data_IF_124856074287
#
_entry.id   IF_124856074287
#
_cell.length_a   1.000
_cell.length_b   1.000
_cell.length_c   1.000
_cell.angle_alpha   90.00
_cell.angle_beta   90.00
_cell.angle_gamma   90.00
#
_symmetry.space_group_name_H-M   'P 1'
#
loop_
_entity.id
_entity.type
_entity.pdbx_description
1 polymer ?
#
# COMPACT_ATOMS: atom_id res chain seq x y z
N UNK A 1 -8.74 -1.88 0.30
CA UNK A 1 -10.19 -2.65 1.11
C UNK A 1 -9.59 -3.05 2.52
N UNK A 2 -9.02 -3.77 2.81
CA UNK A 2 -8.47 -4.14 4.35
C UNK A 2 -8.31 -3.27 5.48
N UNK A 3 -7.80 -1.56 5.15
CA UNK A 3 -8.07 -0.59 5.68
C UNK A 3 -9.35 -0.13 6.26
N UNK A 4 -10.21 0.29 5.13
CA UNK A 4 -11.28 0.57 5.30
C UNK A 4 -12.51 -0.47 5.96
N UNK A 5 -11.84 -1.95 6.39
CA UNK A 5 -12.76 -2.79 7.11
C UNK A 5 -12.41 -2.68 8.64
N UNK A 6 -10.86 -1.82 8.98
CA UNK A 6 -10.38 -2.30 9.99
C UNK A 6 -9.57 -3.07 10.34
N UNK A 7 -9.19 -4.40 9.52
CA UNK A 7 -8.10 -5.05 8.64
C UNK A 7 -6.61 -4.18 8.70
N UNK A 8 -5.80 -3.62 9.26
CA UNK A 8 -4.80 -2.47 9.38
C UNK A 8 -3.44 -3.97 9.04
N UNK A 9 -3.11 -3.97 10.23
CA UNK A 9 -2.18 -4.99 9.72
C UNK A 9 -2.01 -6.02 8.52
N UNK A 10 -3.18 -6.81 7.88
CA UNK A 10 -3.19 -7.38 7.21
C UNK A 10 -2.85 -6.39 5.47
N UNK A 11 -3.69 -4.90 5.96
CA UNK A 11 -3.08 -3.89 5.15
C UNK A 11 -1.91 -3.59 4.88
N UNK A 12 -1.16 -3.13 6.03
CA UNK A 12 0.26 -2.88 6.22
C UNK A 12 1.32 -3.89 5.57
N UNK A 13 1.05 -5.41 5.89
CA UNK A 13 1.35 -6.57 5.43
C UNK A 13 1.70 -6.19 3.47
N UNK A 14 0.63 -6.28 3.35
CA UNK A 14 0.38 -6.49 1.55
C UNK A 14 1.25 -5.05 1.21
N UNK A 15 1.09 -3.65 1.69
CA UNK A 15 1.87 -2.51 1.53
C UNK A 15 3.38 -3.15 1.51
N UNK A 16 4.08 -3.38 2.31
CA UNK A 16 5.11 -4.08 2.12
C UNK A 16 6.05 -4.87 1.53
N UNK A 17 5.07 -6.45 1.49
CA UNK A 17 5.50 -6.49 -0.02
C UNK A 17 4.87 -6.39 -1.20
N UNK A 18 4.09 -5.31 -1.32
CA UNK A 18 4.10 -4.54 -2.77
C UNK A 18 5.06 -3.44 -3.09
N UNK A 19 6.04 -3.18 -2.14
CA UNK A 19 6.81 -2.08 -2.08
C UNK A 19 7.93 -2.58 -2.87
N UNK A 20 8.13 -4.21 -2.32
CA UNK A 20 9.47 -4.88 -3.01
C UNK A 20 9.32 -5.27 -4.65
N UNK A 21 7.99 -4.86 -5.29
CA UNK A 21 8.46 -4.78 -6.55
C UNK A 21 8.56 -3.89 -7.51
N UNK A 22 8.70 -2.58 -6.08
CA UNK A 22 9.98 -1.13 -7.04
C UNK A 22 11.01 -2.06 -7.06
N UNK A 23 11.99 -0.77 -8.39
CA UNK A 23 12.85 -1.45 -8.95
C UNK A 23 14.11 -0.57 -7.64
N UNK A 24 15.28 -0.52 -7.58
CA UNK A 24 16.38 0.19 -6.93
C UNK A 24 16.29 2.06 -7.11
N UNK A 25 15.16 1.95 -8.02
CA UNK A 25 14.77 3.96 -7.90
C UNK A 25 13.67 4.20 -7.11
N UNK A 26 12.26 3.07 -6.56
CA UNK A 26 11.19 2.98 -5.82
C UNK A 26 9.85 3.52 -7.16
N UNK A 27 10.71 2.73 -8.38
CA UNK A 27 9.84 3.14 -9.63
C UNK A 27 9.24 1.36 -9.83
N UNK A 28 7.87 1.73 -10.26
CA UNK A 28 6.79 0.78 -10.67
C UNK A 28 6.64 0.90 -12.10
N UNK A 29 6.62 -0.19 -12.20
CA UNK A 29 6.04 -0.80 -13.76
C UNK A 29 4.25 -0.57 -13.50
N UNK A 30 3.56 -0.81 -15.12
CA UNK A 30 2.23 -1.73 -14.70
C UNK A 30 1.95 -2.88 -14.29
N UNK A 31 2.86 -3.87 -14.94
CA UNK A 31 2.97 -5.20 -13.93
C UNK A 31 4.11 -5.56 -13.68
N UNK A 32 4.16 -7.00 -12.69
CA UNK A 32 5.13 -7.67 -12.36
C UNK A 32 5.40 -8.86 -12.46
N UNK A 33 6.16 -9.41 -13.24
CA UNK A 33 6.13 -10.61 -13.48
C UNK A 33 7.01 -11.20 -12.34
N UNK A 34 6.54 -13.05 -12.07
CA UNK A 34 6.79 -13.80 -11.12
C UNK A 34 8.31 -13.71 -10.84
N UNK A 35 9.08 -13.16 -11.72
CA UNK A 35 10.76 -13.22 -12.11
C UNK A 35 11.37 -11.78 -11.39
N UNK A 36 10.47 -10.91 -11.33
CA UNK A 36 10.65 -9.66 -11.05
C UNK A 36 10.92 -8.23 -12.09
N UNK A 37 10.64 -9.47 -13.24
CA UNK A 37 10.65 -8.42 -14.64
C UNK A 37 9.39 -7.39 -14.50
N UNK A 38 9.97 -5.96 -15.34
CA UNK A 38 9.10 -5.13 -14.90
C UNK A 38 8.19 -5.07 -16.80
N UNK A 39 6.91 -4.73 -16.63
CA UNK A 39 5.98 -5.48 -17.87
C UNK A 39 5.45 -4.13 -18.13
N UNK A 40 5.12 -3.78 -19.52
CA UNK A 40 4.35 -2.57 -19.82
C UNK A 40 4.84 -1.00 -19.44
N UNK A 41 3.64 -0.31 -19.07
CA UNK A 41 4.33 1.24 -19.22
C UNK A 41 4.82 1.57 -17.42
N UNK A 42 6.52 2.35 -17.93
CA UNK A 42 7.42 2.43 -16.89
C UNK A 42 8.11 3.65 -17.38
N UNK A 43 7.82 4.74 -15.96
CA UNK A 43 7.34 4.62 -14.60
C UNK A 43 5.64 5.00 -14.99
N UNK A 44 4.87 3.97 -14.16
CA UNK A 44 3.53 3.71 -14.22
C UNK A 44 3.08 4.40 -13.52
N UNK A 45 2.45 5.83 -13.61
CA UNK A 45 1.53 6.30 -13.35
C UNK A 45 0.30 6.07 -12.01
N UNK A 46 -0.08 5.29 -12.55
CA UNK A 46 -1.70 4.82 -12.16
C UNK A 46 -0.53 3.84 -10.81
N UNK A 47 0.43 2.98 -11.03
CA UNK A 47 0.75 2.07 -9.96
C UNK A 47 1.17 3.14 -8.64
N UNK A 48 1.43 4.27 -9.02
CA UNK A 48 2.36 5.10 -7.47
C UNK A 48 1.26 5.76 -7.53
N UNK A 49 -0.22 6.15 -7.91
CA UNK A 49 -0.98 6.69 -7.57
C UNK A 49 -1.83 5.97 -6.36
N UNK A 50 -1.80 4.51 -7.24
CA UNK A 50 -2.47 3.48 -6.32
C UNK A 50 -2.18 3.43 -4.58
N UNK A 51 -0.76 3.48 -4.91
CA UNK A 51 0.40 3.01 -4.04
C UNK A 51 0.22 4.07 -2.62
N UNK A 52 0.17 6.10 -3.03
CA UNK A 52 -0.15 6.91 -2.51
C UNK A 52 -1.92 7.00 -1.77
N UNK A 53 -2.31 5.98 -2.47
CA UNK A 53 -3.50 5.93 -1.67
C UNK A 53 -3.80 5.06 -1.21
N UNK A 54 -3.04 3.71 -0.89
CA UNK A 54 -2.98 2.72 -0.01
C UNK A 54 -2.44 3.54 1.27
N UNK A 55 -1.12 4.14 0.83
CA UNK A 55 -0.34 4.32 2.51
C UNK A 55 -1.38 5.61 3.00
N UNK A 56 -2.08 6.39 2.26
CA UNK A 56 -2.87 7.51 2.98
C UNK A 56 -4.06 6.64 3.74
N UNK A 57 -4.95 5.89 3.20
CA UNK A 57 -5.66 5.13 4.18
C UNK A 57 -5.60 4.47 5.07
N UNK A 58 -4.29 3.71 5.26
CA UNK A 58 -3.69 3.12 6.24
C UNK A 58 -3.07 4.04 7.16
N UNK A 59 -2.88 4.76 7.05
CA UNK A 59 -2.25 6.03 7.50
C UNK A 59 -2.92 6.56 8.65
N UNK A 60 -4.23 7.35 7.61
CA UNK A 60 -5.07 7.47 8.24
C UNK A 60 -5.97 6.74 9.27
N UNK A 61 -6.37 5.42 9.34
CA UNK A 61 -6.34 4.97 10.22
C UNK A 61 -5.53 4.48 11.37
N UNK A 62 -4.63 3.97 11.13
CA UNK A 62 -3.40 4.07 12.52
C UNK A 62 -3.72 5.79 13.34
N UNK A 63 -3.67 6.54 12.76
CA UNK A 63 -3.76 8.05 13.81
C UNK A 63 -4.93 7.92 14.14
N UNK A 64 -5.57 6.95 14.61
CA UNK A 64 -7.11 6.75 15.63
C UNK A 64 -6.24 7.18 17.19
N UNK A 65 -6.47 8.44 17.96
CA UNK A 65 -6.44 8.73 19.22
C UNK A 65 -6.70 7.62 20.14
N UNK A 66 -5.82 7.00 21.22
CA UNK A 66 -6.07 6.06 22.14
C UNK A 66 -7.30 6.41 22.62
N UNK A 67 -8.08 7.22 22.88
CA UNK A 67 -9.10 7.44 23.67
C UNK A 67 -10.78 7.25 23.35
N UNK A 68 -11.10 6.58 22.46
CA UNK A 68 -11.96 5.81 22.19
C UNK A 68 -12.65 4.22 22.18
N UNK A 69 -12.59 4.07 23.16
CA UNK A 69 -13.00 2.85 23.70
C UNK A 69 -12.84 2.15 25.07
N UNK A 70 -12.88 2.93 26.34
CA UNK A 70 -13.57 2.24 27.65
C UNK A 70 -14.51 2.98 28.46
N UNK A 71 -15.44 3.80 28.02
CA UNK A 71 -16.51 3.98 28.79
C UNK A 71 -17.87 3.93 27.90
N UNK A 72 -18.33 2.80 27.54
CA UNK A 72 -19.82 2.88 28.05
C UNK A 72 -20.75 1.12 27.94
#
# INVERSE_FOLDING_TARGET
ALACIGEIDEAFEHLENLITYSNHLGLFSEDVALDGGQWGNFPQTYSHVGLMNAVGRIAKKQDRPFFQEEYY
#
